data_IF_979929137248
#
_entry.id   IF_979929137248
#
_cell.length_a   1.000
_cell.length_b   1.000
_cell.length_c   1.000
_cell.angle_alpha   90.00
_cell.angle_beta   90.00
_cell.angle_gamma   90.00
#
_symmetry.space_group_name_H-M   'P 1'
#
loop_
_entity.id
_entity.type
_entity.pdbx_description
1 polymer ?
#
# COMPACT_ATOMS: atom_id res chain seq x y z
N UNK A 1 -2.12 4.25 0.61
CA UNK A 1 -3.41 4.67 1.11
C UNK A 1 -4.18 4.19 -0.31
N UNK A 2 -5.64 3.93 0.11
CA UNK A 2 -6.57 3.81 -1.13
C UNK A 2 -7.70 4.43 -0.52
N UNK A 3 -8.30 5.20 -1.67
CA UNK A 3 -9.53 5.48 -1.42
C UNK A 3 -10.33 5.88 -2.31
N UNK A 4 -11.81 6.15 -2.23
CA UNK A 4 -13.01 5.95 -3.21
C UNK A 4 -13.09 7.22 -3.83
N UNK A 5 -13.21 7.75 -4.84
CA UNK A 5 -13.22 8.93 -5.53
C UNK A 5 -14.71 9.47 -5.48
N UNK A 6 -15.60 8.40 -5.59
CA UNK A 6 -17.02 8.66 -5.87
C UNK A 6 -17.56 9.12 -4.19
N UNK A 7 -17.23 8.47 -3.22
CA UNK A 7 -17.53 8.65 -1.78
C UNK A 7 -16.99 9.99 -1.04
N UNK A 8 -15.26 10.03 -1.39
CA UNK A 8 -14.46 10.24 -0.88
C UNK A 8 -13.94 9.64 0.14
N UNK A 9 -13.88 8.86 0.60
CA UNK A 9 -13.95 8.20 1.66
C UNK A 9 -12.36 7.55 1.48
N UNK A 10 -11.40 7.43 2.26
CA UNK A 10 -9.79 6.97 2.93
C UNK A 10 -10.23 5.44 2.96
N UNK A 11 -10.38 4.74 2.75
CA UNK A 11 -10.57 3.18 3.00
C UNK A 11 -9.37 2.62 3.43
N UNK A 12 -8.23 2.67 3.17
CA UNK A 12 -7.29 2.00 3.46
C UNK A 12 -5.75 2.57 3.80
N UNK A 13 -5.58 2.47 4.95
CA UNK A 13 -3.83 3.08 5.30
C UNK A 13 -2.73 1.54 5.53
N UNK A 14 -2.04 1.65 4.98
CA UNK A 14 -0.80 0.62 4.62
C UNK A 14 0.30 1.26 5.12
N UNK A 15 1.05 0.60 5.90
CA UNK A 15 2.32 0.94 6.28
C UNK A 15 3.35 -0.17 6.65
N UNK A 16 4.79 -0.16 6.10
CA UNK A 16 5.55 -1.56 6.67
C UNK A 16 6.61 -0.76 7.33
N UNK A 17 6.67 -1.24 8.84
CA UNK A 17 7.56 -0.58 9.47
C UNK A 17 8.74 -1.25 9.62
N UNK A 18 10.08 -0.86 9.51
CA UNK A 18 11.37 -1.20 9.50
C UNK A 18 12.10 -0.78 11.02
N UNK A 19 12.03 -1.78 11.52
CA UNK A 19 12.95 -1.47 12.87
C UNK A 19 14.56 -2.06 12.58
N UNK A 20 15.21 -1.14 13.34
CA UNK A 20 16.68 -1.11 13.17
C UNK A 20 16.91 -2.87 13.64
N UNK A 21 17.78 -3.06 12.35
CA UNK A 21 17.92 -4.64 11.93
C UNK A 21 16.92 -6.01 11.27
N UNK A 22 16.04 -5.65 11.65
CA UNK A 22 14.27 -6.26 11.58
C UNK A 22 13.24 -5.48 10.21
N UNK A 23 12.76 -6.42 9.31
CA UNK A 23 12.12 -5.82 8.13
C UNK A 23 10.53 -5.96 9.27
N UNK A 24 10.12 -5.05 8.23
CA UNK A 24 8.82 -5.14 8.76
C UNK A 24 8.03 -5.94 8.02
N UNK A 25 6.28 -6.10 8.37
CA UNK A 25 5.49 -6.60 6.75
C UNK A 25 4.66 -5.48 7.06
N UNK A 26 4.09 -5.85 6.08
CA UNK A 26 2.61 -4.90 5.59
C UNK A 26 1.82 -5.07 6.99
N UNK A 27 1.42 -3.69 7.61
CA UNK A 27 0.23 -3.45 8.17
C UNK A 27 -0.93 -2.50 7.69
N UNK A 28 -2.16 -2.88 7.93
CA UNK A 28 -2.89 -2.01 7.21
C UNK A 28 -4.20 -1.84 8.38
N UNK A 29 -4.57 -0.46 8.19
CA UNK A 29 -5.80 0.27 9.27
C UNK A 29 -7.25 0.64 7.91
N UNK A 30 -8.26 0.05 8.07
CA UNK A 30 -9.23 -0.01 7.35
C UNK A 30 -10.41 0.72 7.49
N UNK A 31 -10.81 1.61 6.78
CA UNK A 31 -12.64 1.62 6.73
C UNK A 31 -13.54 0.40 6.29
N UNK A 32 -14.59 -0.01 6.78
CA UNK A 32 -15.42 -1.07 6.60
C UNK A 32 -16.84 -0.75 6.05
N UNK A 33 -16.77 0.61 5.77
CA UNK A 33 -17.86 1.02 5.44
C UNK A 33 -17.61 2.35 4.54
N UNK A 34 -18.47 3.35 4.20
CA UNK A 34 -18.73 4.91 3.84
C UNK A 34 -18.62 5.97 4.69
N UNK A 35 -18.66 5.84 5.81
CA UNK A 35 -18.69 6.54 7.07
C UNK A 35 -17.75 7.34 7.64
N UNK A 36 -17.67 8.86 8.16
CA UNK A 36 -17.23 9.46 8.01
C UNK A 36 -16.13 9.00 9.51
N UNK A 37 -17.04 8.50 10.15
CA UNK A 37 -16.68 7.90 11.87
C UNK A 37 -15.37 6.66 11.38
N UNK A 38 -15.98 5.99 10.69
CA UNK A 38 -15.83 4.52 10.40
C UNK A 38 -13.90 4.71 9.59
N UNK A 39 -13.90 6.05 8.64
CA UNK A 39 -13.01 6.33 7.79
C UNK A 39 -11.74 6.66 9.12
N UNK A 40 -12.60 7.61 10.44
CA UNK A 40 -11.79 8.89 11.26
C UNK A 40 -11.14 7.41 11.87
N UNK A 41 -11.56 6.52 12.21
CA UNK A 41 -11.49 5.42 13.30
C UNK A 41 -9.94 4.51 12.81
N UNK A 42 -10.00 4.65 11.59
CA UNK A 42 -8.81 4.17 10.53
C UNK A 42 -8.03 4.80 10.36
N UNK A 43 -7.78 6.07 10.32
CA UNK A 43 -7.42 7.03 10.12
C UNK A 43 -6.15 7.57 11.60
N UNK A 44 -7.16 7.11 12.70
CA UNK A 44 -6.31 7.65 14.14
C UNK A 44 -5.75 6.25 14.29
N UNK A 45 -6.61 5.04 13.73
CA UNK A 45 -5.33 4.21 13.93
C UNK A 45 -3.75 3.59 13.76
N UNK A 46 -4.21 4.16 12.36
CA UNK A 46 -2.74 4.36 11.13
C UNK A 46 -1.66 5.55 11.79
N UNK A 47 -2.26 6.90 12.52
CA UNK A 47 -1.26 7.84 13.18
C UNK A 47 -1.21 7.44 14.36
N UNK A 48 -1.80 6.26 15.38
CA UNK A 48 -1.47 5.86 16.47
C UNK A 48 -0.23 4.98 16.51
N UNK A 49 -0.33 4.18 15.33
CA UNK A 49 0.71 3.32 15.02
C UNK A 49 2.09 3.88 14.79
N UNK A 50 1.99 5.28 14.19
CA UNK A 50 2.95 5.91 13.35
C UNK A 50 3.80 6.64 14.72
N UNK A 51 2.75 7.37 15.80
CA UNK A 51 3.00 7.43 16.85
C UNK A 51 4.00 6.34 18.01
N UNK A 52 3.89 5.30 17.70
CA UNK A 52 4.38 4.15 18.79
C UNK A 52 5.67 3.90 18.44
N UNK A 53 5.65 3.92 16.78
CA UNK A 53 6.71 3.24 16.18
C UNK A 53 8.39 4.95 16.35
N UNK A 54 7.52 5.80 16.01
CA UNK A 54 8.21 7.08 16.80
C UNK A 54 8.39 7.10 18.25
N UNK A 55 7.72 7.23 19.10
CA UNK A 55 8.31 6.43 20.38
C UNK A 55 9.42 5.81 20.59
N UNK A 56 9.56 4.89 20.14
CA UNK A 56 10.20 3.92 20.25
C UNK A 56 11.85 3.75 19.65
N UNK A 57 11.31 4.67 18.14
CA UNK A 57 13.15 4.89 17.32
C UNK A 57 13.41 6.08 18.03
N UNK A 58 13.13 6.82 18.73
CA UNK A 58 12.99 8.55 18.86
C UNK A 58 12.57 9.29 17.46
N UNK A 59 12.50 10.67 17.81
CA UNK A 59 12.49 11.89 16.76
C UNK A 59 13.15 11.77 15.46
N UNK A 60 14.80 11.42 15.59
CA UNK A 60 15.56 11.66 14.58
C UNK A 60 15.66 10.42 14.13
N UNK A 61 15.24 8.93 14.58
CA UNK A 61 15.30 7.94 14.02
C UNK A 61 13.97 7.42 13.17
N UNK A 62 13.04 8.26 13.06
CA UNK A 62 11.75 8.20 12.34
C UNK A 62 11.73 9.13 11.02
N UNK A 63 11.28 8.21 9.95
CA UNK A 63 11.10 8.74 8.57
C UNK A 63 9.89 7.95 7.97
N UNK A 64 9.19 8.69 6.85
CA UNK A 64 8.15 8.07 6.35
C UNK A 64 8.61 7.92 4.91
N UNK A 65 8.66 6.53 4.37
CA UNK A 65 8.77 6.80 2.60
C UNK A 65 7.61 6.97 2.06
N UNK A 66 7.57 7.46 1.01
CA UNK A 66 5.95 7.28 0.19
C UNK A 66 6.24 7.88 -1.24
N UNK A 67 5.70 7.82 -2.00
CA UNK A 67 5.67 7.31 -3.39
C UNK A 67 4.91 8.43 -4.15
N UNK A 68 5.30 9.67 -4.79
CA UNK A 68 4.42 11.12 -5.57
C UNK A 68 3.59 11.68 -3.93
N UNK A 69 3.21 12.56 -4.67
CA UNK A 69 2.35 13.74 -3.73
C UNK A 69 1.11 13.27 -3.38
N UNK A 70 0.83 12.17 -3.61
CA UNK A 70 -0.58 11.86 -2.86
C UNK A 70 -1.10 11.67 -1.33
N UNK A 71 -0.25 10.69 -1.10
CA UNK A 71 -0.28 10.48 0.51
C UNK A 71 -0.40 11.70 1.55
N UNK A 72 1.03 12.46 1.19
CA UNK A 72 1.33 13.77 2.10
C UNK A 72 -0.18 14.91 1.80
N UNK A 73 -0.96 15.22 0.99
CA UNK A 73 -1.97 15.79 0.69
C UNK A 73 -3.27 15.45 0.93
N UNK A 74 -3.55 14.28 1.05
CA UNK A 74 -4.75 13.24 1.50
C UNK A 74 -4.31 13.03 3.63
N UNK A 75 -3.16 13.26 4.15
CA UNK A 75 -3.06 12.66 5.39
C UNK A 75 -3.29 14.69 6.13
N UNK A 76 -3.51 15.61 5.28
CA UNK A 76 -3.40 16.80 5.42
C UNK A 76 -4.57 17.54 5.30
N UNK A 77 -5.49 16.61 4.75
CA UNK A 77 -6.96 17.00 3.93
C UNK A 77 -7.57 16.16 5.22
N UNK A 78 -7.63 14.80 5.78
CA UNK A 78 -8.28 13.89 6.79
C UNK A 78 -7.95 14.27 8.05
N UNK A 79 -6.98 15.20 8.41
CA UNK A 79 -6.55 16.29 9.57
C UNK A 79 -7.67 17.29 9.48
N UNK A 80 -7.55 17.88 8.27
CA UNK A 80 -8.27 18.94 8.49
C UNK A 80 -9.73 18.86 8.11
N UNK A 81 -10.30 17.33 7.51
CA UNK A 81 -11.95 16.81 7.65
C UNK A 81 -12.05 16.83 9.03
N UNK A 82 -11.47 16.05 10.39
CA UNK A 82 -11.48 15.37 11.41
C UNK A 82 -11.25 16.42 12.43
N UNK A 83 -10.27 17.44 12.24
CA UNK A 83 -10.23 18.55 13.40
C UNK A 83 -11.24 18.77 14.67
N UNK A 84 -12.25 18.98 14.21
CA UNK A 84 -12.95 18.70 15.17
C UNK A 84 -13.53 17.89 16.20
N UNK A 85 -13.26 16.78 15.98
CA UNK A 85 -13.24 15.36 16.58
C UNK A 85 -11.84 15.25 16.83
N UNK A 86 -10.62 15.62 17.16
CA UNK A 86 -9.29 16.01 18.00
C UNK A 86 -8.50 16.97 17.23
N UNK A 87 -8.36 17.76 18.04
CA UNK A 87 -7.57 19.06 17.50
C UNK A 87 -5.92 18.51 17.21
N UNK A 88 -5.43 17.43 18.05
CA UNK A 88 -4.09 17.03 17.73
C UNK A 88 -3.38 16.46 16.48
N UNK A 89 -4.81 16.31 15.68
CA UNK A 89 -4.80 15.58 14.07
C UNK A 89 -3.89 16.59 13.52
N UNK A 90 -4.09 17.94 13.58
CA UNK A 90 -2.77 19.66 12.88
C UNK A 90 -1.90 18.83 13.19
N UNK A 91 -1.21 19.02 14.12
CA UNK A 91 0.24 19.10 14.75
C UNK A 91 0.61 17.37 14.68
N UNK A 92 -0.05 16.40 14.69
CA UNK A 92 0.31 15.01 14.85
C UNK A 92 0.32 14.93 12.95
N UNK A 93 -0.47 15.24 12.35
CA UNK A 93 0.08 15.28 10.29
C UNK A 93 1.21 16.33 10.23
N UNK A 94 1.13 17.37 10.30
CA UNK A 94 2.00 18.04 10.28
C UNK A 94 3.51 17.96 10.88
N UNK A 95 3.91 17.00 12.25
CA UNK A 95 5.03 16.17 12.49
C UNK A 95 5.67 15.16 11.10
N UNK A 96 4.42 14.63 11.27
CA UNK A 96 4.76 13.04 9.99
C UNK A 96 5.51 13.51 8.61
N UNK A 97 4.59 14.82 8.06
CA UNK A 97 4.55 15.06 6.88
C UNK A 97 5.73 15.58 6.48
N UNK A 98 6.80 16.21 7.56
CA UNK A 98 8.35 16.98 7.49
C UNK A 98 9.28 15.79 7.70
N UNK A 99 8.28 14.55 7.62
CA UNK A 99 9.42 13.53 7.82
C UNK A 99 9.09 12.66 6.77
N UNK A 100 8.13 13.30 5.67
CA UNK A 100 8.17 12.26 4.86
C UNK A 100 9.23 12.58 3.40
N UNK A 101 9.52 11.35 3.11
CA UNK A 101 10.47 11.14 2.02
C UNK A 101 9.92 10.85 0.22
N UNK A 102 9.88 11.91 -0.31
CA UNK A 102 9.14 11.83 -1.57
C UNK A 102 10.39 11.16 -2.45
N UNK A 103 9.91 9.73 -2.76
CA UNK A 103 10.84 8.66 -3.71
C UNK A 103 10.71 9.03 -5.19
N UNK A 104 9.41 9.71 -5.34
CA UNK A 104 9.60 9.77 -6.94
C UNK A 104 10.10 10.94 -7.26
N UNK A 105 10.54 12.13 -6.44
CA UNK A 105 11.43 13.24 -6.73
C UNK A 105 12.47 12.63 -6.35
N UNK A 106 12.98 12.24 -5.52
CA UNK A 106 14.20 11.75 -5.77
C UNK A 106 14.62 10.34 -6.69
N UNK A 107 14.01 9.59 -6.97
CA UNK A 107 14.21 8.88 -8.38
C UNK A 107 14.69 9.89 -9.69
N UNK A 108 14.11 10.75 -9.81
CA UNK A 108 13.78 11.43 -10.47
C UNK A 108 15.05 12.59 -10.93
N UNK A 109 15.62 12.88 -9.77
CA UNK A 109 16.41 13.66 -9.50
C UNK A 109 17.71 12.92 -9.43
N UNK A 110 18.05 11.33 -9.15
CA UNK A 110 19.10 11.00 -9.32
C UNK A 110 19.37 9.49 -10.42
N UNK A 111 18.11 9.61 -10.88
CA UNK A 111 18.32 8.03 -12.10
C UNK A 111 17.60 8.80 -13.21
N UNK A 112 18.17 8.68 -14.20
CA UNK A 112 18.03 8.08 -15.91
C UNK A 112 17.44 7.30 -15.98
N UNK A 113 16.06 7.34 -16.20
CA UNK A 113 15.64 5.03 -16.24
C UNK A 113 14.87 5.30 -17.69
N UNK A 114 15.27 4.50 -18.44
CA UNK A 114 14.31 4.05 -19.77
C UNK A 114 13.31 3.61 -19.48
N UNK A 115 12.12 4.54 -19.26
CA UNK A 115 10.98 3.87 -18.51
C UNK A 115 10.00 4.50 -19.33
N UNK A 116 8.31 4.32 -19.62
CA UNK A 116 7.91 5.13 -20.07
C UNK A 116 7.04 6.64 -19.48
N UNK A 117 6.76 6.57 -18.05
CA UNK A 117 6.69 7.15 -17.01
C UNK A 117 7.40 6.44 -16.28
N UNK A 118 7.47 7.80 -14.95
CA UNK A 118 7.61 7.34 -13.77
C UNK A 118 6.88 6.81 -12.88
N UNK A 119 6.05 6.26 -13.39
CA UNK A 119 5.01 5.50 -12.13
C UNK A 119 5.86 4.39 -11.74
N UNK A 120 5.59 4.15 -9.98
CA UNK A 120 5.87 2.57 -9.25
C UNK A 120 6.17 1.81 -10.01
N UNK A 121 5.27 1.18 -10.85
CA UNK A 121 4.73 -0.08 -11.55
C UNK A 121 6.35 -0.23 -12.95
N UNK A 122 6.28 0.98 -13.35
CA UNK A 122 7.48 1.20 -14.18
C UNK A 122 8.91 1.23 -13.54
N UNK A 123 8.87 2.04 -12.61
CA UNK A 123 10.43 1.85 -11.63
C UNK A 123 10.58 0.57 -10.98
N UNK A 124 9.57 0.71 -10.38
CA UNK A 124 10.68 -0.45 -9.67
C UNK A 124 11.22 -2.03 -10.40
N UNK A 125 10.67 -2.71 -11.38
CA UNK A 125 11.14 -3.41 -12.24
C UNK A 125 12.09 -2.86 -12.95
N UNK A 126 12.30 -1.63 -13.10
CA UNK A 126 13.43 -1.20 -14.18
C UNK A 126 15.06 -1.12 -12.85
N UNK A 127 14.74 -0.70 -11.62
CA UNK A 127 15.34 -0.62 -10.95
C UNK A 127 16.28 -2.18 -10.19
N UNK A 128 15.01 -3.05 -10.00
CA UNK A 128 15.28 -4.40 -10.11
C UNK A 128 16.11 -5.21 -11.21
N UNK A 129 16.16 -4.42 -12.37
CA UNK A 129 17.09 -5.45 -13.48
C UNK A 129 18.65 -4.38 -13.14
N UNK A 130 18.28 -3.19 -12.80
CA UNK A 130 19.86 -2.22 -12.32
C UNK A 130 20.43 -2.82 -11.29
N UNK A 131 19.15 -3.48 -10.01
CA UNK A 131 20.24 -4.35 -8.96
C UNK A 131 20.68 -5.66 -8.94
N UNK A 132 20.11 -6.35 -10.25
CA UNK A 132 20.60 -7.57 -10.38
C UNK A 132 21.97 -7.47 -11.29
N UNK A 133 21.84 -6.27 -12.24
CA UNK A 133 23.31 -6.22 -12.35
C UNK A 133 24.22 -5.74 -12.11
N UNK A 134 24.08 -4.73 -10.50
CA UNK A 134 24.98 -5.01 -9.96
C UNK A 134 25.60 -6.38 -9.09
N UNK A 135 24.96 -7.19 -9.14
CA UNK A 135 24.96 -8.09 -8.12
C UNK A 135 24.13 -7.99 -6.84
N UNK A 136 23.25 -7.08 -6.53
CA UNK A 136 22.50 -6.70 -5.42
C UNK A 136 21.49 -7.77 -5.04
N UNK A 137 20.90 -7.89 -4.21
CA UNK A 137 20.41 -9.13 -4.01
C UNK A 137 18.65 -8.02 -3.80
N UNK A 138 17.30 -8.44 -4.03
CA UNK A 138 16.20 -7.71 -3.86
C UNK A 138 15.63 -7.42 -5.26
N UNK A 139 14.93 -5.75 -5.06
CA UNK A 139 14.25 -5.18 -6.18
C UNK A 139 12.44 -5.93 -6.04
N UNK A 140 12.04 -5.66 -6.63
CA UNK A 140 10.01 -5.72 -7.03
C UNK A 140 10.07 -6.56 -8.08
N UNK A 141 9.14 -7.11 -7.89
CA UNK A 141 8.37 -8.10 -9.05
C UNK A 141 6.96 -7.58 -8.38
N UNK A 142 6.25 -7.00 -9.46
CA UNK A 142 4.59 -7.13 -9.34
C UNK A 142 4.05 -8.42 -9.34
N UNK A 143 3.14 -8.89 -7.95
CA UNK A 143 2.75 -9.74 -7.97
C UNK A 143 1.34 -10.11 -9.19
N UNK A 144 0.62 -11.00 -9.60
CA UNK A 144 -0.44 -11.04 -10.32
C UNK A 144 -0.79 -12.09 -9.91
N UNK A 145 -2.55 -11.87 -9.73
CA UNK A 145 -3.13 -13.23 -9.51
C UNK A 145 -4.38 -13.05 -10.59
N UNK A 146 -4.34 -14.28 -11.66
CA UNK A 146 -4.24 -14.44 -13.19
C UNK A 146 -5.73 -15.69 -13.24
N UNK A 147 -6.22 -16.34 -11.77
CA UNK A 147 -6.78 -17.11 -11.80
C UNK A 147 -7.62 -17.28 -10.59
N UNK A 148 -8.54 -17.32 -10.13
CA UNK A 148 -9.21 -18.43 -8.78
C UNK A 148 -8.54 -19.04 -8.05
N UNK A 149 -7.79 -20.07 -9.16
CA UNK A 149 -6.88 -20.90 -8.42
C UNK A 149 -5.77 -20.72 -7.68
N UNK A 150 -5.01 -19.03 -8.27
CA UNK A 150 -4.11 -18.46 -7.93
C UNK A 150 -4.20 -17.84 -6.95
N UNK A 151 -5.77 -17.59 -6.45
CA UNK A 151 -6.59 -16.76 -5.72
C UNK A 151 -6.47 -17.41 -4.07
N UNK A 152 -6.95 -19.03 -4.49
CA UNK A 152 -6.65 -19.99 -3.62
C UNK A 152 -5.64 -20.13 -3.05
N UNK A 153 -4.34 -20.63 -3.86
CA UNK A 153 -3.61 -20.52 -2.96
C UNK A 153 -2.63 -19.16 -2.42
N UNK A 154 -3.04 -18.00 -2.58
CA UNK A 154 -2.67 -16.65 -1.70
C UNK A 154 -3.38 -16.56 -0.79
N UNK A 155 -4.67 -17.29 -0.73
CA UNK A 155 -5.50 -17.11 0.91
C UNK A 155 -4.79 -18.22 1.47
N UNK A 156 -4.51 -19.35 1.08
CA UNK A 156 -3.60 -20.30 1.49
C UNK A 156 -2.46 -19.94 2.76
N UNK A 157 -1.38 -19.64 1.58
CA UNK A 157 -0.67 -18.72 1.92
C UNK A 157 -0.42 -17.62 3.12
N UNK A 158 -1.79 -17.07 3.23
CA UNK A 158 -2.01 -15.84 4.47
C UNK A 158 -3.30 -16.87 5.44
N UNK A 159 -2.89 -18.31 5.41
CA UNK A 159 -3.20 -19.17 6.48
C UNK A 159 -5.08 -18.58 6.81
N UNK A 160 -5.45 -18.60 5.29
CA UNK A 160 -6.73 -18.78 5.39
C UNK A 160 -7.96 -20.41 5.91
N UNK A 161 -8.72 -20.64 6.53
CA UNK A 161 -8.99 -21.98 6.77
C UNK A 161 -9.53 -22.58 5.53
N UNK A 162 -9.28 -23.53 5.22
CA UNK A 162 -10.13 -24.42 3.40
C UNK A 162 -11.67 -24.38 3.61
N UNK A 163 -12.30 -24.13 4.34
CA UNK A 163 -14.24 -23.73 4.13
C UNK A 163 -14.26 -22.16 4.23
N UNK A 164 -13.21 -21.30 4.49
CA UNK A 164 -13.82 -19.73 4.05
C UNK A 164 -12.63 -19.45 2.76
N UNK A 165 -11.77 -20.37 2.30
CA UNK A 165 -11.16 -20.21 1.19
C UNK A 165 -12.27 -20.37 -0.16
N UNK A 166 -12.81 -21.74 0.33
CA UNK A 166 -13.95 -22.35 -0.68
C UNK A 166 -15.00 -21.21 -0.64
N UNK A 167 -15.52 -20.60 0.32
CA UNK A 167 -16.75 -19.78 0.07
C UNK A 167 -15.97 -18.31 -0.23
N UNK A 168 -14.64 -17.60 -0.52
CA UNK A 168 -14.79 -16.41 -0.86
C UNK A 168 -14.03 -16.80 -2.83
N UNK A 169 -13.60 -18.28 -3.22
CA UNK A 169 -13.43 -18.36 -4.23
C UNK A 169 -14.67 -18.30 -5.20
N UNK A 170 -15.96 -19.23 -4.51
CA UNK A 170 -17.30 -19.23 -4.74
C UNK A 170 -18.03 -17.84 -4.82
N UNK A 171 -17.48 -17.05 -4.08
CA UNK A 171 -18.31 -15.70 -4.24
C UNK A 171 -17.71 -14.53 -5.20
N UNK A 172 -16.19 -14.70 -5.26
CA UNK A 172 -15.37 -14.12 -6.97
C UNK A 172 -16.20 -15.06 -8.04
N UNK A 173 -16.40 -16.34 -8.24
CA UNK A 173 -17.10 -16.28 -9.19
C UNK A 173 -18.55 -15.91 -9.38
N UNK A 174 -19.45 -16.15 -8.16
CA UNK A 174 -20.52 -15.48 -8.09
C UNK A 174 -20.51 -13.95 -8.91
N UNK A 175 -20.18 -12.80 -8.40
CA UNK A 175 -19.41 -12.00 -8.93
C UNK A 175 -19.28 -11.86 -10.24
N UNK A 176 -18.16 -12.37 -10.80
CA UNK A 176 -17.63 -12.86 -11.94
C UNK A 176 -19.13 -13.40 -13.16
N UNK A 177 -19.98 -14.07 -12.44
CA UNK A 177 -21.39 -14.87 -13.27
C UNK A 177 -22.20 -13.01 -13.52
N UNK A 178 -22.25 -12.96 -11.95
CA UNK A 178 -23.38 -11.47 -12.17
C UNK A 178 -23.08 -10.18 -13.13
N UNK A 179 -21.29 -10.04 -13.63
CA UNK A 179 -20.79 -8.92 -14.48
C UNK A 179 -20.53 -9.16 -15.84
N UNK A 180 -21.26 -10.83 -16.42
CA UNK A 180 -20.74 -11.42 -17.32
C UNK A 180 -19.32 -11.52 -17.85
N UNK A 181 -18.44 -11.21 -16.79
CA UNK A 181 -16.78 -11.73 -16.86
C UNK A 181 -16.14 -13.25 -17.03
N UNK A 182 -15.30 -13.79 -18.79
CA UNK A 182 -15.87 -14.70 -19.16
C UNK A 182 -13.82 -14.66 -18.73
N UNK A 183 -13.48 -13.61 -18.35
CA UNK A 183 -12.08 -13.42 -18.00
C UNK A 183 -11.62 -13.52 -16.64
N UNK A 184 -10.92 -14.38 -16.00
CA UNK A 184 -10.80 -14.31 -14.71
C UNK A 184 -9.92 -13.50 -14.32
N UNK A 185 -9.06 -12.87 -14.93
CA UNK A 185 -7.93 -12.11 -15.16
C UNK A 185 -8.37 -10.44 -14.83
N UNK A 186 -9.86 -10.41 -15.15
CA UNK A 186 -10.47 -8.90 -15.43
C UNK A 186 -10.55 -8.86 -13.87
N UNK A 187 -11.14 -9.68 -12.84
CA UNK A 187 -11.73 -9.29 -11.43
C UNK A 187 -10.70 -9.30 -10.72
N UNK A 188 -9.14 -9.58 -11.32
CA UNK A 188 -7.60 -9.60 -10.43
C UNK A 188 -6.86 -8.06 -10.92
N UNK A 189 -7.59 -7.31 -11.53
CA UNK A 189 -6.86 -6.35 -12.21
C UNK A 189 -5.76 -5.56 -11.39
N UNK A 190 -4.68 -5.48 -10.82
CA UNK A 190 -4.24 -4.67 -10.06
C UNK A 190 -4.07 -3.68 -9.96
N UNK A 191 -5.49 -3.09 -10.27
CA UNK A 191 -5.31 -1.24 -10.48
C UNK A 191 -5.67 -0.84 -9.17
N UNK A 192 -5.70 0.82 -9.56
CA UNK A 192 -6.49 1.76 -8.66
C UNK A 192 -7.92 1.68 -8.82
N UNK A 193 -8.49 1.53 -9.90
CA UNK A 193 -9.94 1.58 -10.39
C UNK A 193 -10.47 0.39 -9.64
N UNK A 194 -9.31 -1.01 -10.02
CA UNK A 194 -10.10 -2.21 -9.20
C UNK A 194 -10.51 -2.14 -7.69
N UNK A 195 -9.47 -1.70 -6.85
CA UNK A 195 -9.41 -1.42 -5.66
C UNK A 195 -10.66 -0.43 -5.15
N UNK A 196 -10.52 0.19 -5.74
CA UNK A 196 -11.84 0.75 -5.59
C UNK A 196 -13.41 -0.10 -6.00
N UNK A 197 -13.36 -1.28 -6.91
CA UNK A 197 -14.72 -1.97 -7.15
C UNK A 197 -14.68 -2.85 -6.10
N UNK A 198 -13.09 -3.08 -5.39
CA UNK A 198 -13.17 -4.72 -4.12
C UNK A 198 -12.96 -3.59 -3.10
N UNK A 199 -13.25 -2.61 -2.90
CA UNK A 199 -14.40 -1.71 -1.62
C UNK A 199 -15.47 -1.61 -1.29
N UNK A 200 -16.45 -1.37 -2.91
CA UNK A 200 -17.53 -1.15 -3.46
C UNK A 200 -18.24 -2.52 -2.74
N UNK A 201 -18.09 -3.56 -3.72
CA UNK A 201 -17.98 -5.17 -3.40
C UNK A 201 -18.00 -5.95 -1.70
N UNK A 202 -16.96 -5.16 -1.27
CA UNK A 202 -16.64 -5.73 0.73
C UNK A 202 -17.85 -4.47 1.26
N UNK A 203 -18.19 -3.26 0.80
CA UNK A 203 -19.10 -2.96 1.56
C UNK A 203 -20.93 -3.62 1.28
N UNK A 204 -21.08 -3.77 0.28
CA UNK A 204 -22.10 -4.11 0.06
C UNK A 204 -22.32 -5.47 0.58
N UNK A 205 -20.92 -6.58 0.36
CA UNK A 205 -21.48 -7.90 0.47
C UNK A 205 -21.21 -8.30 1.63
N UNK A 206 -19.93 -7.85 2.26
CA UNK A 206 -19.52 -8.85 3.67
C UNK A 206 -18.89 -9.02 3.39
N UNK A 207 -18.36 -10.35 2.49
CA UNK A 207 -17.39 -11.19 2.51
C UNK A 207 -15.56 -10.65 2.05
N UNK A 208 -15.32 -11.17 3.03
CA UNK A 208 -13.66 -10.91 3.56
C UNK A 208 -12.87 -10.55 2.28
N UNK A 209 -13.11 -11.59 1.15
CA UNK A 209 -11.77 -11.75 0.52
C UNK A 209 -12.09 -10.31 -0.84
N UNK A 210 -13.15 -9.44 -0.59
CA UNK A 210 -12.77 -8.23 -1.38
C UNK A 210 -12.10 -6.82 -0.71
N UNK A 211 -11.73 -6.99 0.81
CA UNK A 211 -10.95 -6.82 1.22
C UNK A 211 -9.53 -6.73 1.66
N UNK A 212 -9.53 -8.52 0.99
CA UNK A 212 -8.23 -8.95 1.33
C UNK A 212 -7.46 -8.81 0.03
N UNK A 213 -8.31 -8.94 -1.15
CA UNK A 213 -7.74 -8.41 -2.75
C UNK A 213 -6.82 -6.65 -2.23
N UNK A 214 -7.49 -5.71 -1.78
CA UNK A 214 -6.97 -4.73 -1.91
C UNK A 214 -5.78 -4.98 -1.04
N UNK A 215 -5.70 -5.47 0.49
CA UNK A 215 -5.21 -5.73 1.14
C UNK A 215 -4.04 -6.11 0.37
N UNK A 216 -3.58 -7.30 -0.44
CA UNK A 216 -2.68 -7.92 -1.69
C UNK A 216 -2.23 -7.03 -2.50
N UNK A 217 -2.69 -5.72 -3.19
CA UNK A 217 -2.68 -4.47 -3.88
C UNK A 217 -1.55 -3.86 -3.12
N UNK A 218 -2.13 -3.61 -1.98
CA UNK A 218 -1.46 -2.19 -1.35
C UNK A 218 -0.37 -2.64 -0.48
N UNK A 219 0.21 -4.08 -0.29
CA UNK A 219 1.20 -4.73 0.01
C UNK A 219 2.24 -4.98 -0.83
N UNK A 220 1.78 -5.28 -2.06
CA UNK A 220 2.74 -5.09 -3.26
C UNK A 220 2.97 -3.75 -3.58
N UNK A 221 2.84 -2.68 -3.09
CA UNK A 221 2.49 -1.22 -3.67
C UNK A 221 3.75 -0.92 -2.44
N UNK A 222 3.43 -0.94 -1.13
CA UNK A 222 4.39 -0.72 -0.12
C UNK A 222 5.60 -1.79 -0.41
N UNK A 223 6.06 -3.15 -0.90
CA UNK A 223 7.11 -3.58 -0.99
C UNK A 223 7.97 -3.19 -2.38
N UNK A 224 7.18 -2.65 -3.02
CA UNK A 224 8.03 -1.75 -4.62
C UNK A 224 8.41 -0.65 -4.11
N UNK A 225 7.65 0.21 -3.22
CA UNK A 225 8.14 1.25 -2.31
C UNK A 225 9.57 0.79 -1.70
N UNK A 226 9.32 0.18 -0.99
CA UNK A 226 10.79 -0.68 0.30
C UNK A 226 11.96 -0.96 -0.60
N UNK A 227 11.87 -1.42 -2.08
CA UNK A 227 12.51 -2.20 -2.63
C UNK A 227 12.99 -0.88 -3.39
N UNK A 228 12.34 0.30 -3.83
CA UNK A 228 13.16 1.17 -3.94
C UNK A 228 14.20 1.82 -2.96
N UNK A 229 13.51 2.09 -1.50
CA UNK A 229 14.38 2.80 -0.51
C UNK A 229 16.14 1.78 -0.72
N UNK A 230 16.20 0.46 -0.83
CA UNK A 230 16.75 -0.42 -0.52
C UNK A 230 17.73 0.57 -1.62
N UNK A 231 17.35 -0.02 -2.83
CA UNK A 231 18.08 0.62 -4.33
C UNK A 231 19.26 1.82 -3.43
N UNK A 232 18.35 3.31 -2.90
CA UNK A 232 18.67 4.07 -2.38
C UNK A 232 19.69 3.70 -1.18
N UNK A 233 19.69 3.17 -0.10
CA UNK A 233 20.64 2.65 0.95
C UNK A 233 22.06 1.78 0.24
N UNK A 234 21.53 1.03 -0.85
CA UNK A 234 22.75 0.52 -1.38
C UNK A 234 23.42 1.71 -2.23
N UNK A 235 23.29 2.80 -2.72
CA UNK A 235 24.07 3.54 -3.56
C UNK A 235 24.83 4.30 -2.45
N UNK A 236 24.25 4.80 -1.40
CA UNK A 236 25.10 5.69 -0.32
C UNK A 236 26.04 4.66 0.20
N UNK A 237 25.61 3.62 0.31
CA UNK A 237 26.81 2.73 1.24
C UNK A 237 27.73 2.28 -0.11
N UNK A 238 27.98 1.99 -1.07
CA UNK A 238 28.79 2.21 -2.18
C UNK A 238 29.59 2.95 -3.00
N UNK A 239 28.68 4.96 -2.87
CA UNK A 239 29.45 5.49 -3.22
C UNK A 239 29.97 6.80 -2.19
N UNK A 240 30.12 5.69 -1.04
CA UNK A 240 30.79 6.56 0.43
C UNK A 240 32.54 6.28 0.10
N UNK A 241 32.90 5.56 -0.80
CA UNK A 241 34.23 5.64 -1.64
C UNK A 241 34.49 6.68 -2.84
N UNK A 242 34.34 7.88 -2.69
CA UNK A 242 34.52 9.01 -3.31
C UNK A 242 35.61 10.18 -2.47
#
# INVERSE_FOLDING_TARGET
MESNPYTGTEYLFGVMVDMPGRRGSPEFFTAHSYSDNDEFRAFQSFLDRMDEVRKEVGEEGFAIFHYAHYEPTHLVKLAEKHRDQDESLIDRVDFFTRRMVDLYKLIRKTCFLPVSSYSIKEVAPCIRSLMERKGLPGGHEWKKIKSLAELEQELAASMWAGPAIRKSVDEVRKVMADFELSDEAAIFDASADMSVVWFNLYVERKEPVWMKLIEIYNADDLKATRALVDWFLFMEVNDGVK
#
